data_IF_858228639029
#
_entry.id   IF_858228639029
#
_cell.length_a   1.000
_cell.length_b   1.000
_cell.length_c   1.000
_cell.angle_alpha   90.00
_cell.angle_beta   90.00
_cell.angle_gamma   90.00
#
_symmetry.space_group_name_H-M   'P 1'
#
loop_
_entity.id
_entity.type
_entity.pdbx_description
1 polymer ?
#
# COMPACT_ATOMS: atom_id res chain seq x y z
N UNK A 1 -7.62 -1.99 -17.87
CA UNK A 1 -7.27 -1.22 -18.33
C UNK A 1 -7.90 -0.64 -19.72
N UNK A 2 -8.35 -1.84 -20.90
CA UNK A 2 -8.94 -1.47 -21.78
C UNK A 2 -10.56 -0.42 -21.74
N UNK A 3 -11.20 -1.17 -20.76
CA UNK A 3 -12.53 -0.19 -20.44
C UNK A 3 -12.14 0.79 -19.98
N UNK A 4 -11.17 1.43 -19.17
CA UNK A 4 -10.88 2.75 -18.44
C UNK A 4 -10.39 3.54 -20.00
N UNK A 5 -9.58 2.99 -20.77
CA UNK A 5 -8.91 3.51 -21.80
C UNK A 5 -11.03 4.41 -23.11
N UNK A 6 -11.66 3.24 -22.83
CA UNK A 6 -12.56 3.72 -23.39
C UNK A 6 -13.20 5.01 -23.40
N UNK A 7 -13.09 5.32 -21.55
CA UNK A 7 -13.77 5.90 -21.10
C UNK A 7 -13.14 6.87 -20.83
N UNK A 8 -12.08 7.20 -21.51
CA UNK A 8 -11.24 8.20 -21.50
C UNK A 8 -9.80 8.78 -20.50
N UNK A 9 -9.88 7.86 -19.83
CA UNK A 9 -9.07 7.84 -18.45
C UNK A 9 -7.39 7.52 -19.28
N UNK A 10 -6.63 8.42 -18.70
CA UNK A 10 -5.21 8.54 -19.07
C UNK A 10 -4.24 7.74 -18.45
N UNK A 11 -4.38 7.36 -17.26
CA UNK A 11 -3.33 6.79 -16.69
C UNK A 11 -4.25 5.81 -15.75
N UNK A 12 -3.73 4.53 -14.64
CA UNK A 12 -4.25 3.66 -14.35
C UNK A 12 -3.21 3.01 -12.93
N UNK A 13 -3.89 3.16 -11.51
CA UNK A 13 -3.22 2.72 -10.62
C UNK A 13 -3.62 1.31 -10.52
N UNK A 14 -2.61 0.71 -9.85
CA UNK A 14 -2.70 -0.70 -9.51
C UNK A 14 -2.09 -0.76 -8.16
N UNK A 15 -3.15 -1.16 -7.29
CA UNK A 15 -2.59 -1.47 -5.98
C UNK A 15 -2.98 -2.56 -5.14
N UNK A 16 -2.98 -4.00 -5.55
CA UNK A 16 -3.27 -5.44 -5.13
C UNK A 16 -2.75 -5.29 -3.42
N UNK A 17 -3.86 -6.04 -2.77
CA UNK A 17 -3.72 -6.17 -1.22
C UNK A 17 -1.98 -7.02 -0.74
N UNK A 18 -1.26 -6.13 -0.24
CA UNK A 18 -0.39 -7.44 0.18
C UNK A 18 0.73 -7.94 -1.09
N UNK A 19 0.93 -7.49 -1.90
CA UNK A 19 1.11 -7.94 -3.26
C UNK A 19 1.76 -7.04 -4.26
N UNK A 20 2.76 -7.44 -5.30
CA UNK A 20 3.15 -6.65 -6.17
C UNK A 20 2.89 -7.66 -7.32
N UNK A 21 2.33 -8.67 -6.98
CA UNK A 21 2.89 -9.75 -8.42
C UNK A 21 1.57 -9.12 -9.63
N UNK A 22 0.87 -8.72 -8.96
CA UNK A 22 0.35 -8.40 -10.98
C UNK A 22 0.51 -7.40 -11.31
N UNK A 23 1.80 -6.08 -11.64
CA UNK A 23 2.50 -5.45 -11.51
C UNK A 23 3.00 -5.30 -12.95
N UNK A 24 3.69 -6.39 -13.67
CA UNK A 24 4.74 -6.49 -14.66
C UNK A 24 2.74 -6.87 -16.02
N UNK A 25 2.36 -7.35 -15.51
CA UNK A 25 1.11 -7.56 -16.54
C UNK A 25 0.47 -6.86 -16.52
N UNK A 26 0.52 -5.70 -15.71
CA UNK A 26 -0.40 -4.57 -15.46
C UNK A 26 0.45 -3.15 -16.37
N UNK A 27 1.98 -3.32 -16.07
CA UNK A 27 2.43 -2.49 -17.25
C UNK A 27 2.36 -2.82 -18.19
N UNK A 28 2.54 -3.85 -18.85
CA UNK A 28 2.60 -4.22 -19.80
C UNK A 28 1.25 -4.29 -20.97
N UNK A 29 -0.15 -4.64 -20.07
CA UNK A 29 -1.38 -4.11 -20.59
C UNK A 29 -1.61 -2.81 -20.82
N UNK A 30 -0.81 -2.11 -19.68
CA UNK A 30 -1.34 -0.61 -19.82
C UNK A 30 -0.26 0.78 -20.95
N UNK A 31 0.70 -0.43 -21.25
CA UNK A 31 1.72 0.28 -22.18
C UNK A 31 0.87 -0.25 -23.96
N UNK A 32 0.77 -1.52 -23.85
CA UNK A 32 0.31 -1.84 -24.80
C UNK A 32 -0.95 -1.34 -25.40
N UNK A 33 -1.61 -0.53 -24.42
CA UNK A 33 -3.10 -0.03 -24.69
C UNK A 33 -2.87 1.70 -24.62
N UNK A 34 -1.55 2.51 -24.90
CA UNK A 34 -0.77 3.63 -24.56
C UNK A 34 -1.36 4.66 -23.11
N UNK A 35 -1.81 3.86 -22.15
CA UNK A 35 -2.22 4.29 -20.83
C UNK A 35 -0.83 4.39 -19.68
N UNK A 36 -0.89 5.75 -19.01
CA UNK A 36 0.18 5.67 -18.24
C UNK A 36 -0.14 4.53 -17.07
N UNK A 37 0.47 3.97 -16.76
CA UNK A 37 0.98 2.94 -15.57
C UNK A 37 1.25 3.73 -14.34
N UNK A 38 0.85 3.45 -13.34
CA UNK A 38 1.01 3.82 -11.71
C UNK A 38 1.29 2.53 -11.49
N UNK A 39 2.22 2.07 -10.76
CA UNK A 39 2.61 1.01 -9.98
C UNK A 39 2.40 1.27 -8.27
N UNK A 40 1.98 0.76 -7.74
CA UNK A 40 2.17 0.39 -6.25
C UNK A 40 1.64 -0.87 -5.48
N UNK A 41 0.94 -0.84 -4.17
CA UNK A 41 0.14 -1.90 -3.46
C UNK A 41 -0.58 -1.43 -2.22
N UNK A 42 -1.56 -1.90 -1.80
CA UNK A 42 -2.20 -1.70 -0.71
C UNK A 42 -1.79 -2.17 0.50
N UNK A 43 -0.73 -1.74 1.20
CA UNK A 43 0.07 -2.37 2.41
C UNK A 43 -0.97 -2.66 3.50
N UNK A 44 -0.44 -3.44 4.37
CA UNK A 44 -1.49 -3.72 5.84
C UNK A 44 -0.41 -3.07 6.93
N UNK A 45 -0.86 -2.09 7.57
CA UNK A 45 0.00 -1.68 8.76
C UNK A 45 -0.54 -1.84 9.81
N UNK A 46 0.66 -2.17 10.64
CA UNK A 46 0.56 -2.30 12.77
C UNK A 46 -0.55 -1.43 13.07
N UNK A 47 -0.91 -1.69 13.73
CA UNK A 47 -2.02 -0.47 14.31
C UNK A 47 -0.45 0.62 14.81
N UNK A 48 -1.76 1.47 15.49
CA UNK A 48 -1.02 2.70 15.77
C UNK A 48 -0.03 2.42 16.94
N UNK A 49 0.98 2.92 17.39
CA UNK A 49 1.81 2.65 18.85
C UNK A 49 2.35 1.15 18.81
N UNK A 50 1.70 0.18 18.00
CA UNK A 50 2.38 -1.06 17.43
C UNK A 50 3.52 -1.46 16.87
N UNK A 51 4.43 -2.24 16.89
CA UNK A 51 5.39 -3.03 15.81
C UNK A 51 4.64 -3.86 15.13
N UNK A 52 5.52 -4.14 13.59
CA UNK A 52 5.45 -5.27 12.40
C UNK A 52 5.60 -6.44 13.33
N UNK A 53 6.48 -6.40 14.74
CA UNK A 53 7.17 -7.57 15.38
C UNK A 53 6.10 -7.88 16.12
N UNK A 54 5.37 -6.94 16.76
CA UNK A 54 4.09 -7.85 17.89
C UNK A 54 3.06 -8.28 17.29
N UNK A 55 2.69 -9.62 17.21
CA UNK A 55 1.68 -10.12 17.34
C UNK A 55 0.59 -10.38 17.96
N UNK A 56 -0.19 -8.25 17.75
CA UNK A 56 -1.10 -8.38 19.04
C UNK A 56 -1.99 -7.62 18.25
N UNK A 57 -3.44 -7.74 18.73
CA UNK A 57 -4.04 -6.84 18.07
C UNK A 57 -4.38 -5.44 18.62
N UNK A 58 -4.91 -4.31 18.49
CA UNK A 58 -5.69 -3.08 18.74
C UNK A 58 -6.91 -3.32 18.47
N UNK A 59 -8.03 -2.84 19.95
CA UNK A 59 -9.11 -3.27 19.77
C UNK A 59 -9.28 -3.99 18.87
N UNK A 60 -9.16 -5.71 18.75
CA UNK A 60 -9.80 -6.07 17.78
C UNK A 60 -9.21 -6.05 16.72
N UNK A 61 -8.26 -5.08 15.61
CA UNK A 61 -7.93 -5.23 14.77
C UNK A 61 -6.44 -5.56 14.59
N UNK A 62 -5.96 -6.12 13.92
CA UNK A 62 -4.22 -6.74 13.54
C UNK A 62 -3.28 -5.89 12.40
N UNK A 63 -4.50 -5.29 12.09
CA UNK A 63 -3.62 -4.07 10.63
C UNK A 63 -4.77 -3.27 10.22
N UNK A 64 -4.36 -1.79 10.35
CA UNK A 64 -4.87 -0.85 8.62
C UNK A 64 -4.31 -1.46 7.62
N UNK A 65 -4.96 -0.38 6.86
CA UNK A 65 -4.66 -0.37 4.99
C UNK A 65 -4.46 0.87 4.98
N UNK A 66 -3.74 0.91 3.78
CA UNK A 66 -2.46 2.34 3.53
C UNK A 66 -2.20 1.88 1.85
N UNK A 67 -2.47 3.05 1.45
CA UNK A 67 -2.11 3.07 -0.54
C UNK A 67 -0.68 3.53 -0.70
N UNK A 68 0.10 2.83 -1.22
CA UNK A 68 1.12 3.42 -1.92
C UNK A 68 1.80 3.10 -3.12
N UNK A 69 1.92 3.95 -3.52
CA UNK A 69 2.10 4.32 -5.23
C UNK A 69 3.89 4.74 -5.44
N UNK A 70 4.19 4.09 -6.16
CA UNK A 70 5.78 4.16 -6.58
C UNK A 70 5.65 6.10 -7.42
N UNK A 71 6.59 6.94 -7.36
CA UNK A 71 6.72 7.83 -7.97
C UNK A 71 7.76 7.83 -9.27
N UNK A 72 8.70 7.20 -8.21
CA UNK A 72 10.05 6.56 -9.56
C UNK A 72 10.32 5.54 -8.77
N UNK A 73 11.71 4.85 -9.67
CA UNK A 73 12.36 3.87 -9.39
C UNK A 73 12.84 3.79 -8.30
N UNK A 74 13.08 4.69 -7.09
CA UNK A 74 13.39 4.50 -5.54
C UNK A 74 12.76 4.49 -4.98
N UNK A 75 11.34 4.70 -5.20
CA UNK A 75 10.05 4.41 -4.64
C UNK A 75 9.44 2.83 -4.94
N UNK A 76 9.82 2.37 -6.20
CA UNK A 76 9.58 1.06 -6.59
C UNK A 76 10.50 0.19 -5.42
N UNK A 77 11.86 0.67 -5.21
CA UNK A 77 12.97 -0.13 -4.61
C UNK A 77 12.29 0.13 -3.49
N UNK A 78 11.85 0.65 -3.12
CA UNK A 78 11.76 1.06 -1.24
C UNK A 78 10.40 0.02 -0.83
N UNK A 79 9.75 0.08 -1.95
CA UNK A 79 7.62 -0.54 -1.98
C UNK A 79 8.55 -2.25 -1.90
N UNK A 80 9.22 -2.44 -2.96
CA UNK A 80 10.30 -3.54 -2.72
C UNK A 80 10.84 -4.17 -1.46
N UNK A 81 11.40 -3.33 -0.66
CA UNK A 81 12.04 -3.62 0.57
C UNK A 81 10.56 -3.43 1.90
N UNK A 82 9.85 -2.85 1.64
CA UNK A 82 8.63 -2.88 2.44
C UNK A 82 8.03 -3.93 2.43
N UNK A 83 7.47 -4.31 1.01
CA UNK A 83 6.82 -5.67 1.11
C UNK A 83 7.46 -6.87 1.37
N UNK A 84 8.76 -6.95 1.34
CA UNK A 84 9.55 -8.14 1.63
C UNK A 84 9.58 -7.97 3.07
N UNK A 85 9.77 -7.10 3.78
CA UNK A 85 10.28 -6.90 5.31
C UNK A 85 8.72 -7.52 6.44
N UNK A 86 7.64 -7.33 5.13
CA UNK A 86 6.32 -7.40 5.76
C UNK A 86 6.11 -8.62 6.00
N UNK A 87 6.59 -9.52 5.25
CA UNK A 87 6.30 -11.09 4.97
C UNK A 87 7.31 -11.52 5.94
N UNK A 88 8.46 -11.55 6.13
CA UNK A 88 9.61 -11.89 6.28
C UNK A 88 9.81 -11.78 8.19
N UNK A 89 9.13 -9.95 8.62
CA UNK A 89 9.14 -10.14 9.36
C UNK A 89 8.08 -9.64 10.45
N UNK A 90 7.05 -8.96 9.82
CA UNK A 90 5.71 -8.56 10.23
C UNK A 90 4.50 -9.12 10.32
N UNK A 91 4.84 -10.62 9.59
CA UNK A 91 3.36 -11.34 8.92
C UNK A 91 2.55 -11.95 10.63
N UNK A 92 1.49 -11.36 10.60
CA UNK A 92 0.53 -11.53 11.36
C UNK A 92 -1.05 -11.38 10.92
N UNK A 93 -1.26 -12.44 10.39
CA UNK A 93 -2.80 -12.69 9.61
C UNK A 93 -2.31 -12.02 8.11
N UNK A 94 -1.97 -11.09 7.96
CA UNK A 94 -1.48 -10.26 6.69
C UNK A 94 -0.15 -9.89 7.10
N UNK A 95 0.91 -9.72 5.75
CA UNK A 95 2.20 -9.50 5.65
C UNK A 95 1.90 -7.52 6.35
N UNK A 96 2.70 -7.34 7.47
CA UNK A 96 2.42 -6.22 7.82
C UNK A 96 3.80 -5.14 7.83
N UNK A 97 3.38 -4.20 7.66
CA UNK A 97 4.42 -3.15 7.73
C UNK A 97 4.26 -1.98 9.14
N UNK A 98 5.10 -1.60 9.73
CA UNK A 98 4.97 -0.54 10.77
C UNK A 98 5.04 1.03 10.36
N UNK A 99 5.11 2.23 11.06
CA UNK A 99 5.26 3.22 10.73
C UNK A 99 6.63 3.99 10.80
N UNK A 100 7.47 2.95 11.31
CA UNK A 100 8.84 3.38 11.54
C UNK A 100 9.61 2.62 10.26
N UNK A 101 9.11 1.45 9.76
CA UNK A 101 10.00 0.91 8.64
C UNK A 101 9.45 2.13 7.38
N UNK A 102 8.26 2.09 7.49
CA UNK A 102 7.62 3.43 6.14
C UNK A 102 8.04 4.46 6.57
N UNK A 103 9.01 5.14 7.51
CA UNK A 103 9.77 6.36 7.55
C UNK A 103 11.22 6.08 7.61
N UNK A 104 11.35 4.70 7.33
CA UNK A 104 12.91 4.34 6.73
C UNK A 104 12.95 4.13 5.57
N UNK A 105 11.95 4.01 4.50
CA UNK A 105 11.47 3.79 3.19
C UNK A 105 10.90 4.69 2.94
N UNK A 106 10.86 5.91 3.11
CA UNK A 106 9.77 6.91 2.33
C UNK A 106 9.81 7.18 1.13
N UNK A 107 11.37 7.23 0.68
CA UNK A 107 11.67 8.04 -0.34
C UNK A 107 10.99 7.51 -1.90
N UNK A 108 10.90 8.44 -2.46
CA UNK A 108 9.79 8.01 -3.77
C UNK A 108 8.72 7.36 -3.95
N UNK A 109 7.64 7.66 -2.54
CA UNK A 109 6.71 7.02 -2.44
C UNK A 109 5.73 8.12 -2.13
N UNK A 110 4.08 7.92 -3.01
CA UNK A 110 3.00 8.52 -2.72
C UNK A 110 2.27 7.11 -1.72
N UNK A 111 1.95 8.31 -0.55
CA UNK A 111 0.88 7.08 0.32
C UNK A 111 -0.45 8.43 0.78
N UNK A 112 -1.62 7.28 0.48
CA UNK A 112 -2.93 7.75 0.46
C UNK A 112 -3.79 6.96 1.76
N UNK A 113 -4.44 7.58 2.65
CA UNK A 113 -5.28 7.02 3.46
C UNK A 113 -6.16 5.20 3.24
N UNK A 114 -5.94 5.07 1.67
CA UNK A 114 -7.30 4.06 1.82
C UNK A 114 -8.33 4.00 1.57
N UNK A 115 -8.92 2.90 2.49
CA UNK A 115 -10.41 3.02 2.45
C UNK A 115 -10.67 3.13 3.85
N UNK A 116 -12.26 2.75 4.39
CA UNK A 116 -12.28 2.53 5.87
C UNK A 116 -11.77 1.86 6.69
N UNK A 117 -10.90 0.85 6.20
CA UNK A 117 -9.32 -0.03 7.16
C UNK A 117 -8.60 1.05 7.10
N UNK A 118 -8.62 1.87 6.68
CA UNK A 118 -6.79 2.93 6.99
C UNK A 118 -6.91 3.64 8.25
N UNK A 119 -5.63 3.87 8.55
CA UNK A 119 -5.61 4.34 10.35
C UNK A 119 -6.27 5.45 10.40
N UNK A 120 -5.99 6.60 9.22
CA UNK A 120 -7.33 7.79 9.26
C UNK A 120 -8.72 8.13 9.66
N UNK A 121 -9.24 7.05 8.59
CA UNK A 121 -10.01 6.74 8.11
C UNK A 121 -11.08 6.20 9.99
N UNK A 122 -10.47 5.39 10.23
CA UNK A 122 -10.66 5.06 11.37
C UNK A 122 -10.75 6.23 12.78
N UNK A 123 -9.46 6.86 12.93
CA UNK A 123 -9.29 8.01 13.78
C UNK A 123 -11.09 8.73 13.59
N UNK A 124 -10.92 9.08 12.71
CA UNK A 124 -12.32 9.97 12.16
C UNK A 124 -13.68 9.38 12.91
N UNK A 125 -13.50 7.95 12.38
CA UNK A 125 -14.75 7.20 12.64
C UNK A 125 -14.66 7.17 14.47
N UNK A 126 -13.75 7.06 15.12
CA UNK A 126 -14.26 6.55 16.55
C UNK A 126 -14.00 8.18 16.75
N UNK A 127 -13.80 9.25 16.26
CA UNK A 127 -13.98 10.52 17.19
C UNK A 127 -12.07 10.71 17.89
N UNK A 128 -11.12 10.12 17.27
CA UNK A 128 -9.78 10.93 17.66
C UNK A 128 -8.98 11.17 16.66
N UNK A 129 -9.51 12.29 16.49
CA UNK A 129 -9.07 13.51 15.35
C UNK A 129 -8.20 14.44 16.36
N UNK A 130 -7.64 14.19 17.41
CA UNK A 130 -6.73 15.23 18.23
C UNK A 130 -5.19 14.94 17.91
#
# INVERSE_FOLDING_TARGET
VKYGKSLGMKAMAFTDHGTMAGLVTAYDTCKANGMKFIGGFEAYVAPYGTTRFEKKASEGKAYNHLIILFKNAEGYKNGCELLTRSHTEGFYYKPRIDFDLLKEHHEGLVVMSACLAGAVPQAIVHGNVD
#
